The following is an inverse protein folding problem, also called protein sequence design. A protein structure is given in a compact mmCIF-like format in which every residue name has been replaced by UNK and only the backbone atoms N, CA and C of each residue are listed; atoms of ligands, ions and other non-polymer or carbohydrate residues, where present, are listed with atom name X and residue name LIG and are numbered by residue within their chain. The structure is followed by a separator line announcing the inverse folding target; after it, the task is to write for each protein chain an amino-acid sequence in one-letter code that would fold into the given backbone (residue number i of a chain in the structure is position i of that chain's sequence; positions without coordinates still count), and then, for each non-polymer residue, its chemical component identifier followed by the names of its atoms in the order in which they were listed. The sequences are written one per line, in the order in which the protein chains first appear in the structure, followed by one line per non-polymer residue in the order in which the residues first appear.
data_IF_304880508714
#
_entry.id   IF_304880508714
#
_cell.length_a   1.000
_cell.length_b   1.000
_cell.length_c   1.000
_cell.angle_alpha   90.00
_cell.angle_beta   90.00
_cell.angle_gamma   90.00
#
_symmetry.space_group_name_H-M   'P 1'
#
loop_
_entity.id
_entity.type
_entity.pdbx_description
1 polymer ?
#
# COMPACT_ATOMS: atom_id res chain seq x y z
N UNK A 1 -18.00 1.13 21.15
CA UNK A 1 -18.20 2.78 20.64
C UNK A 1 -17.53 3.43 19.26
N UNK A 2 -17.85 3.17 17.77
CA UNK A 2 -17.51 3.83 16.73
C UNK A 2 -16.44 4.97 16.91
N UNK A 3 -15.00 4.90 17.06
CA UNK A 3 -14.60 6.00 17.10
C UNK A 3 -14.76 7.21 16.06
N UNK A 4 -14.89 7.78 15.92
CA UNK A 4 -15.36 9.15 15.01
C UNK A 4 -13.72 9.28 14.51
N UNK A 5 -13.57 9.92 13.39
CA UNK A 5 -12.27 10.28 12.72
C UNK A 5 -12.36 11.58 13.18
N UNK A 6 -11.43 12.37 13.77
CA UNK A 6 -11.29 13.37 14.05
C UNK A 6 -9.33 13.27 14.16
N UNK A 7 -9.08 15.08 13.56
CA UNK A 7 -7.59 15.64 13.58
C UNK A 7 -8.08 17.02 13.53
N UNK A 8 -7.41 17.25 14.84
CA UNK A 8 -7.97 18.81 15.91
C UNK A 8 -6.54 19.39 15.32
N UNK A 9 -5.62 18.87 15.23
CA UNK A 9 -3.97 19.97 15.58
C UNK A 9 -3.20 18.82 14.38
N UNK A 10 -1.96 19.63 13.74
CA UNK A 10 -1.20 19.28 12.75
C UNK A 10 0.11 19.17 14.07
N UNK A 11 0.50 19.57 14.94
CA UNK A 11 1.25 19.23 16.53
C UNK A 11 0.79 17.92 17.34
N UNK A 12 -0.03 17.97 17.42
CA UNK A 12 -1.02 17.09 18.55
C UNK A 12 -0.22 15.60 18.66
N UNK A 13 -0.51 14.83 19.45
CA UNK A 13 0.14 13.64 19.54
C UNK A 13 -0.63 12.45 18.62
N UNK A 14 0.33 11.91 17.59
CA UNK A 14 -0.14 11.06 16.68
C UNK A 14 -0.99 10.25 17.17
N UNK A 15 -2.21 9.15 16.72
CA UNK A 15 -3.00 8.11 17.39
C UNK A 15 -3.10 7.15 16.46
N UNK A 16 -3.06 7.26 15.09
CA UNK A 16 -3.19 7.01 14.05
C UNK A 16 -2.79 7.43 12.64
N UNK A 17 -2.20 6.40 11.81
CA UNK A 17 -2.01 7.44 10.00
C UNK A 17 -2.42 6.09 8.75
N UNK A 18 -2.42 6.90 7.78
CA UNK A 18 -2.59 5.87 6.74
C UNK A 18 -1.19 6.31 6.32
N UNK A 19 -1.01 5.53 5.57
CA UNK A 19 0.63 5.32 4.61
C UNK A 19 0.54 4.72 3.72
N UNK A 20 1.44 4.78 2.68
CA UNK A 20 1.38 3.93 1.52
C UNK A 20 2.96 3.53 1.33
N UNK A 21 3.15 2.30 0.72
CA UNK A 21 4.40 1.87 0.58
C UNK A 21 4.94 1.80 -0.68
N UNK A 22 6.16 2.76 -1.20
CA UNK A 22 6.39 2.16 -2.44
C UNK A 22 5.98 1.38 -3.16
N UNK A 23 5.13 1.55 -4.56
CA UNK A 23 4.95 -0.04 -4.94
C UNK A 23 5.34 -0.19 -6.05
N UNK A 24 5.37 -1.17 -7.17
CA UNK A 24 6.27 -1.34 -8.17
C UNK A 24 5.72 -0.62 -9.16
N UNK A 25 4.93 0.67 -9.18
CA UNK A 25 4.69 1.45 -10.19
C UNK A 25 6.20 2.40 -10.38
N UNK A 26 6.40 2.58 -9.16
CA UNK A 26 7.60 3.44 -8.93
C UNK A 26 9.05 2.78 -10.15
N UNK A 27 8.77 1.71 -9.77
CA UNK A 27 10.19 0.95 -11.11
C UNK A 27 9.84 1.38 -12.50
N UNK A 28 8.43 1.42 -13.01
CA UNK A 28 8.40 1.54 -14.27
C UNK A 28 8.07 2.84 -14.65
N UNK A 29 8.70 3.70 -14.07
CA UNK A 29 8.88 5.29 -14.65
C UNK A 29 9.88 5.19 -15.44
N UNK A 30 9.58 5.81 -16.64
CA UNK A 30 10.37 5.99 -17.46
C UNK A 30 10.66 7.64 -17.87
N UNK A 31 12.13 7.73 -18.38
CA UNK A 31 12.45 9.27 -18.09
C UNK A 31 11.85 10.04 -19.17
N UNK A 32 11.27 9.67 -19.82
CA UNK A 32 10.00 10.36 -20.68
C UNK A 32 8.47 10.56 -19.81
N UNK A 33 8.16 9.92 -19.29
CA UNK A 33 7.05 10.17 -18.26
C UNK A 33 7.18 10.43 -16.71
N UNK A 34 8.64 11.04 -16.60
CA UNK A 34 8.71 10.87 -15.00
C UNK A 34 8.14 12.47 -14.62
N UNK A 35 8.51 13.60 -15.89
CA UNK A 35 7.54 14.69 -15.26
C UNK A 35 6.01 14.91 -15.84
N UNK A 36 5.24 13.93 -16.59
CA UNK A 36 4.28 13.62 -16.54
C UNK A 36 3.73 13.13 -15.21
N UNK A 37 4.10 12.43 -14.80
CA UNK A 37 3.84 11.64 -13.60
C UNK A 37 3.98 12.16 -12.74
N UNK A 38 4.74 13.39 -12.12
CA UNK A 38 5.02 14.06 -11.16
C UNK A 38 6.38 13.96 -10.63
N UNK A 39 7.65 13.42 -11.18
CA UNK A 39 9.04 12.86 -10.61
C UNK A 39 10.03 13.48 -11.11
N UNK A 40 10.45 13.80 -9.85
CA UNK A 40 11.82 15.11 -10.13
C UNK A 40 12.71 14.11 -11.23
N UNK A 41 12.53 12.68 -10.24
CA UNK A 41 13.72 11.62 -10.97
C UNK A 41 13.37 10.33 -10.90
N UNK A 42 14.32 9.43 -11.66
CA UNK A 42 13.97 7.88 -11.47
C UNK A 42 14.07 7.58 -10.17
N UNK A 43 13.67 6.96 -9.76
CA UNK A 43 14.34 6.20 -8.28
C UNK A 43 14.85 5.08 -8.43
N UNK A 44 15.34 4.45 -7.45
CA UNK A 44 15.59 2.61 -7.31
C UNK A 44 15.19 2.52 -6.51
N UNK A 45 14.13 1.67 -6.88
CA UNK A 45 13.30 1.32 -5.85
C UNK A 45 13.51 0.40 -4.72
N UNK A 46 14.77 -0.64 -4.65
CA UNK A 46 15.07 -1.22 -3.61
C UNK A 46 15.70 -0.34 -2.32
N UNK A 47 16.52 0.40 -2.74
CA UNK A 47 17.37 1.76 -1.96
C UNK A 47 15.82 1.72 -1.03
N UNK A 48 14.74 2.78 -1.79
CA UNK A 48 13.75 3.48 -1.25
C UNK A 48 12.66 2.76 -0.30
N UNK A 49 12.61 1.68 -0.39
CA UNK A 49 11.70 0.65 -0.12
C UNK A 49 12.75 -0.16 1.19
N UNK A 50 14.16 -0.24 1.10
CA UNK A 50 14.69 -1.18 1.92
C UNK A 50 15.33 -0.11 3.03
N UNK A 51 16.06 0.91 2.61
CA UNK A 51 17.07 1.61 3.42
C UNK A 51 16.53 3.23 3.86
N UNK A 52 15.03 2.95 3.52
CA UNK A 52 14.74 4.27 4.02
C UNK A 52 13.19 3.75 4.48
N UNK A 53 12.03 3.89 3.29
CA UNK A 53 10.42 3.65 3.92
C UNK A 53 10.59 2.52 5.03
N UNK A 54 11.25 1.14 4.90
CA UNK A 54 11.15 0.19 6.09
C UNK A 54 11.50 1.06 7.10
N UNK A 55 12.67 1.75 7.27
CA UNK A 55 12.95 2.53 8.28
C UNK A 55 11.80 3.60 9.10
N UNK A 56 11.11 4.39 7.89
CA UNK A 56 10.16 5.22 8.03
C UNK A 56 9.37 4.61 8.87
N UNK A 57 8.67 3.14 8.33
CA UNK A 57 7.59 2.29 9.17
C UNK A 57 8.13 1.66 10.50
N UNK A 58 8.99 1.28 10.54
CA UNK A 58 9.81 0.65 12.01
C UNK A 58 9.65 1.94 12.89
N UNK A 59 9.88 3.32 12.68
CA UNK A 59 9.61 4.32 13.57
C UNK A 59 8.31 5.05 13.78
N UNK A 60 7.38 4.68 12.61
CA UNK A 60 6.09 4.56 13.29
C UNK A 60 5.49 3.99 14.18
N UNK A 61 6.14 2.32 13.97
CA UNK A 61 5.05 1.19 14.37
C UNK A 61 5.58 1.30 16.19
N UNK A 62 6.66 1.66 16.16
CA UNK A 62 7.66 2.15 17.72
C UNK A 62 6.80 2.96 18.84
N UNK A 63 6.42 3.82 17.83
CA UNK A 63 5.51 5.04 18.15
C UNK A 63 4.24 4.66 18.50
N UNK A 64 3.51 3.88 17.68
CA UNK A 64 2.08 4.31 17.65
C UNK A 64 2.02 2.12 17.50
N UNK A 65 2.17 1.36 17.47
CA UNK A 65 2.29 0.04 17.98
C UNK A 65 3.10 -0.61 18.10
N UNK A 66 3.66 -0.31 19.07
CA UNK A 66 4.55 -1.01 19.70
C UNK A 66 4.66 -2.54 20.01
N UNK A 67 3.58 -3.52 19.85
CA UNK A 67 2.65 -4.78 20.41
C UNK A 67 3.47 -5.31 19.20
N UNK A 68 3.77 -4.94 17.45
CA UNK A 68 3.61 -5.39 16.52
C UNK A 68 5.38 -5.39 15.77
N UNK A 69 6.53 -4.93 16.89
CA UNK A 69 7.46 -4.66 16.65
C UNK A 69 8.85 -4.62 17.55
N UNK A 70 8.23 -4.17 18.48
CA UNK A 70 9.06 -3.96 20.06
C UNK A 70 9.87 -5.49 20.27
N UNK A 71 11.41 -5.84 20.10
CA UNK A 71 11.77 -6.43 20.34
C UNK A 71 12.12 -7.46 19.48
N UNK A 72 11.67 -7.70 18.01
CA UNK A 72 11.28 -8.30 17.35
C UNK A 72 12.33 -7.90 16.10
N UNK A 73 12.78 -6.86 16.17
CA UNK A 73 13.29 -6.40 14.82
C UNK A 73 14.74 -7.37 14.07
N UNK A 74 15.52 -8.17 14.97
CA UNK A 74 16.43 -9.65 14.27
C UNK A 74 15.38 -10.53 13.44
N UNK A 75 13.79 -10.53 13.65
CA UNK A 75 13.32 -11.47 13.25
C UNK A 75 12.94 -10.74 12.06
N UNK A 76 12.25 -9.65 12.26
CA UNK A 76 11.40 -9.18 10.72
C UNK A 76 12.68 -9.03 9.78
N UNK A 77 14.05 -8.12 10.41
CA UNK A 77 15.02 -8.13 9.46
C UNK A 77 15.83 -9.08 9.23
N UNK A 78 15.61 -10.19 9.25
CA UNK A 78 16.63 -11.97 9.02
C UNK A 78 15.98 -11.72 7.64
N UNK A 79 17.19 -11.81 6.88
CA UNK A 79 17.38 -11.71 5.25
C UNK A 79 16.16 -13.25 4.85
N UNK A 80 16.12 -14.34 5.41
CA UNK A 80 15.34 -15.48 5.43
C UNK A 80 13.79 -15.32 5.25
N UNK A 81 13.07 -13.70 6.15
CA UNK A 81 11.99 -13.38 6.25
C UNK A 81 11.62 -12.40 4.59
N UNK A 82 12.63 -12.06 3.87
CA UNK A 82 12.53 -11.65 2.79
C UNK A 82 11.85 -9.80 2.63
N UNK A 83 11.41 -9.17 3.35
CA UNK A 83 10.63 -8.70 4.16
C UNK A 83 9.41 -8.33 3.89
N UNK A 84 8.96 -9.81 4.25
CA UNK A 84 7.45 -9.97 4.29
C UNK A 84 7.05 -9.08 5.07
N UNK A 85 7.26 -8.35 6.13
CA UNK A 85 6.60 -7.87 7.13
C UNK A 85 6.04 -6.94 7.06
N UNK A 86 7.03 -5.96 5.66
CA UNK A 86 6.94 -4.84 4.85
C UNK A 86 5.83 -4.87 3.71
N UNK A 87 5.22 -6.17 3.08
CA UNK A 87 4.61 -5.68 1.92
C UNK A 87 3.25 -6.27 2.06
N UNK A 88 2.68 -5.31 2.13
CA UNK A 88 0.94 -5.32 1.85
C UNK A 88 0.39 -6.72 1.52
N UNK A 89 0.67 -7.02 0.37
CA UNK A 89 -0.29 -8.57 0.13
C UNK A 89 0.75 -9.55 0.31
N UNK A 90 1.43 -10.20 1.56
CA UNK A 90 1.76 -11.00 2.34
C UNK A 90 1.30 -11.35 3.55
N UNK A 91 0.97 -12.43 4.10
CA UNK A 91 0.24 -13.23 4.90
C UNK A 91 0.58 -12.29 6.10
N UNK A 92 2.18 -12.57 6.53
CA UNK A 92 3.21 -12.05 7.42
C UNK A 92 2.86 -10.26 7.73
N UNK A 93 2.27 -9.48 6.47
CA UNK A 93 2.73 -8.53 6.75
C UNK A 93 2.12 -7.77 8.35
N UNK A 94 2.57 -6.69 8.57
CA UNK A 94 2.53 -6.51 10.24
C UNK A 94 0.86 -5.45 10.30
N UNK A 95 0.41 -5.46 9.59
CA UNK A 95 -1.06 -5.03 9.86
C UNK A 95 -1.64 -4.76 11.15
N UNK A 96 -0.90 -3.16 11.33
CA UNK A 96 -1.01 -2.72 12.30
C UNK A 96 -3.00 -1.77 12.34
N UNK A 97 -3.33 -1.44 13.57
CA UNK A 97 -4.86 -0.38 13.33
C UNK A 97 -4.32 0.72 13.61
N UNK A 98 -2.73 1.07 13.90
CA UNK A 98 -2.98 2.70 14.29
C UNK A 98 -1.85 3.00 12.56
N UNK A 99 -0.73 2.20 12.42
CA UNK A 99 -0.16 2.59 11.44
C UNK A 99 -0.63 1.45 10.05
N UNK A 100 -1.66 2.47 9.23
CA UNK A 100 -2.55 1.91 8.00
C UNK A 100 -1.99 1.93 7.11
N UNK A 101 -1.79 0.82 6.40
CA UNK A 101 -1.32 0.54 4.94
C UNK A 101 -2.30 0.59 3.82
N UNK A 102 -2.34 1.62 3.22
CA UNK A 102 -3.45 1.86 1.92
C UNK A 102 -3.98 0.75 0.76
N UNK A 103 -3.11 0.22 0.61
CA UNK A 103 -2.87 -1.15 -0.48
C UNK A 103 -3.72 -2.18 0.38
N UNK A 104 -3.29 -2.42 1.77
CA UNK A 104 -4.03 -3.13 2.28
C UNK A 104 -4.81 -2.99 2.90
N UNK A 105 -5.69 -1.84 3.92
CA UNK A 105 -6.94 -1.33 3.79
C UNK A 105 -7.36 -1.49 2.27
N UNK A 106 -7.06 -1.22 1.40
CA UNK A 106 -7.98 -1.37 0.01
C UNK A 106 -8.19 -3.18 -0.10
N UNK A 107 -7.61 -3.55 -0.10
CA UNK A 107 -7.87 -5.16 -0.16
C UNK A 107 -8.58 -5.44 0.87
N UNK A 108 -8.90 -4.97 1.92
CA UNK A 108 -10.03 -5.42 2.69
C UNK A 108 -11.63 -4.92 2.44
N UNK A 109 -11.39 -3.49 2.21
CA UNK A 109 -12.75 -3.09 1.48
C UNK A 109 -13.29 -4.14 0.07
N UNK A 110 -12.14 -4.30 -0.53
CA UNK A 110 -12.43 -5.17 -1.91
C UNK A 110 -12.95 -6.64 -1.20
N UNK A 111 -12.91 -7.16 -0.28
CA UNK A 111 -13.67 -8.34 0.03
C UNK A 111 -15.06 -8.22 0.19
N UNK A 112 -15.44 -7.59 -0.01
CA UNK A 112 -17.21 -6.69 -0.59
C UNK A 112 -17.25 -6.96 -1.79
N UNK A 113 -18.40 -7.48 -2.33
CA UNK A 113 -18.00 -8.12 -3.89
C UNK A 113 -19.12 -7.01 -4.24
N UNK A 114 -20.13 -6.40 -3.79
CA UNK A 114 -20.86 -5.13 -4.36
C UNK A 114 -20.04 -4.03 -4.50
N UNK A 115 -19.08 -3.67 -3.55
CA UNK A 115 -18.01 -2.35 -3.26
C UNK A 115 -16.98 -3.15 -5.06
N UNK A 116 -16.91 -4.02 -4.48
CA UNK A 116 -15.22 -4.37 -5.54
C UNK A 116 -15.72 -4.30 -6.48
N UNK A 117 -16.89 -4.76 -6.87
CA UNK A 117 -17.75 -4.76 -8.27
C UNK A 117 -17.97 -2.83 -8.84
N UNK A 118 -18.14 -2.23 -8.32
CA UNK A 118 -18.73 -1.04 -8.14
C UNK A 118 -17.37 -0.01 -8.56
N UNK A 119 -15.93 -0.46 -7.70
CA UNK A 119 -14.99 0.13 -7.87
C UNK A 119 -14.16 -0.34 -9.35
N UNK A 120 -14.38 -1.77 -9.39
CA UNK A 120 -13.86 -2.05 -11.00
C UNK A 120 -14.48 -1.27 -12.40
N UNK A 121 -15.57 -1.03 -12.11
CA UNK A 121 -16.56 -0.35 -13.02
C UNK A 121 -16.11 0.90 -13.32
N UNK A 122 -15.89 1.95 -11.88
CA UNK A 122 -15.57 3.01 -11.50
C UNK A 122 -14.25 3.20 -12.57
N UNK A 123 -13.05 2.44 -12.12
CA UNK A 123 -11.60 2.40 -12.20
C UNK A 123 -11.69 2.49 -14.15
N UNK A 124 -12.40 1.34 -14.70
CA UNK A 124 -12.67 0.77 -15.88
C UNK A 124 -13.09 2.15 -16.85
N UNK A 125 -13.97 2.81 -16.14
CA UNK A 125 -14.70 3.88 -16.89
C UNK A 125 -13.89 5.19 -17.08
N UNK A 126 -12.92 5.42 -15.19
CA UNK A 126 -11.77 6.58 -15.86
C UNK A 126 -10.39 6.06 -16.59
N UNK A 127 -10.30 4.70 -16.64
CA UNK A 127 -8.94 4.59 -17.44
C UNK A 127 -9.20 4.50 -19.16
N UNK A 128 -10.70 4.63 -19.25
CA UNK A 128 -10.99 3.95 -20.57
C UNK A 128 -10.71 2.55 -21.22
N UNK A 129 -10.58 1.63 -19.88
CA UNK A 129 -10.26 0.14 -20.37
C UNK A 129 -11.35 -0.37 -20.99
N UNK A 130 -11.14 -1.51 -21.67
CA UNK A 130 -11.63 -2.52 -22.29
C UNK A 130 -12.61 -3.04 -21.60
N UNK A 131 -14.11 -3.53 -22.51
CA UNK A 131 -14.84 -4.82 -21.29
C UNK A 131 -13.96 -6.10 -21.05
N UNK A 132 -13.25 -6.90 -22.09
CA UNK A 132 -12.49 -7.52 -21.72
C UNK A 132 -10.95 -7.21 -20.70
N UNK A 133 -10.82 -5.88 -20.36
CA UNK A 133 -10.36 -5.84 -19.21
C UNK A 133 -10.55 -5.75 -17.89
N UNK A 134 -12.16 -5.03 -18.01
CA UNK A 134 -12.80 -5.09 -17.42
C UNK A 134 -12.87 -6.38 -16.54
N UNK A 135 -13.73 -7.51 -17.09
CA UNK A 135 -14.04 -8.63 -17.37
C UNK A 135 -12.66 -9.29 -16.71
N UNK A 136 -11.59 -9.39 -16.31
CA UNK A 136 -9.77 -9.80 -16.02
C UNK A 136 -9.87 -9.52 -14.65
N UNK A 137 -10.55 -8.02 -14.54
CA UNK A 137 -9.86 -7.48 -13.17
C UNK A 137 -10.83 -8.08 -12.01
N UNK A 138 -12.03 -8.21 -12.52
CA UNK A 138 -13.46 -8.48 -11.76
C UNK A 138 -13.25 -9.92 -11.83
N UNK A 139 -12.40 -10.85 -12.20
CA UNK A 139 -11.59 -12.18 -11.79
C UNK A 139 -10.20 -12.17 -10.54
N UNK A 140 -9.76 -11.24 -10.52
CA UNK A 140 -8.99 -10.72 -9.31
C UNK A 140 -9.16 -11.27 -8.23
N UNK A 141 -8.52 -11.52 -6.78
CA UNK A 141 -8.54 -11.70 -5.79
C UNK A 141 -8.39 -10.42 -5.23
N UNK A 142 -8.65 -10.03 -4.27
CA UNK A 142 -9.44 -8.54 -3.61
C UNK A 142 -7.44 -8.31 -3.49
N UNK A 143 -6.71 -8.57 -3.23
CA UNK A 143 -5.18 -8.48 -2.89
C UNK A 143 -4.90 -8.28 -3.91
N UNK A 144 -4.65 -9.06 -5.11
CA UNK A 144 -3.86 -8.69 -6.46
C UNK A 144 -5.14 -7.56 -7.03
N UNK A 145 -6.13 -7.42 -7.07
CA UNK A 145 -7.17 -6.24 -7.61
C UNK A 145 -6.47 -4.46 -6.45
N UNK A 146 -6.08 -4.57 -5.62
CA UNK A 146 -5.42 -3.55 -4.71
C UNK A 146 -4.60 -3.27 -5.11
N UNK A 147 -3.66 -4.07 -5.03
CA UNK A 147 -2.16 -3.51 -6.05
C UNK A 147 -2.42 -3.19 -7.42
N UNK A 148 -2.92 -3.92 -8.44
CA UNK A 148 -3.61 -3.12 -9.63
C UNK A 148 -4.11 -2.05 -9.39
N UNK A 149 -4.81 -1.19 -9.00
CA UNK A 149 -5.81 -0.22 -8.83
C UNK A 149 -4.38 0.75 -8.63
N UNK A 150 -3.47 0.34 -7.88
CA UNK A 150 -1.96 1.51 -7.59
C UNK A 150 -0.95 1.27 -8.51
N UNK A 151 -0.83 0.05 -9.22
CA UNK A 151 0.87 0.04 -9.83
C UNK A 151 0.09 0.01 -11.23
N UNK A 152 -1.08 -0.11 -11.89
CA UNK A 152 -1.81 -0.52 -12.98
C UNK A 152 -1.21 -1.80 -13.19
N UNK A 153 -2.40 -2.18 -14.62
CA UNK A 153 -2.13 -3.51 -15.25
C UNK A 153 -0.69 -3.22 -16.09
N UNK A 154 0.18 -4.24 -15.94
CA UNK A 154 0.75 -4.71 -17.18
C UNK A 154 -0.31 -4.84 -18.36
N UNK A 155 -0.41 -4.57 -19.10
CA UNK A 155 -0.59 -5.00 -20.27
C UNK A 155 0.27 -5.74 -20.88
#
# INVERSE_FOLDING_TARGET
MLSQLSVTSEIGTLKRLLVHSPDSGLGKVVPSKAQDWLFEDIVHLDTIRRNEYDFYTKILLYFLDPTKIKGKLKEIDAVENQRNFYKPEHPNFFASENVIELQWLLAQVLEDVDIRSKLVASVCAIESCTYQTQLELLGYTPIELAKTFISGSAA
#
